data_IF_703487602077
#
_entry.id   IF_703487602077
#
_cell.length_a   1.000
_cell.length_b   1.000
_cell.length_c   1.000
_cell.angle_alpha   90.00
_cell.angle_beta   90.00
_cell.angle_gamma   90.00
#
_symmetry.space_group_name_H-M   'P 1'
#
loop_
_entity.id
_entity.type
_entity.pdbx_description
1 polymer ?
#
# COMPACT_ATOMS: atom_id res chain seq x y z
N UNK A 1 -25.74 4.40 28.74
CA UNK A 1 -24.46 4.42 28.43
C UNK A 1 -23.97 4.68 27.37
N UNK A 2 -22.46 4.75 26.97
CA UNK A 2 -22.25 5.27 25.73
C UNK A 2 -22.76 4.28 24.82
N UNK A 3 -22.82 4.58 23.53
CA UNK A 3 -22.78 3.49 22.02
C UNK A 3 -21.51 3.18 21.97
N UNK A 4 -21.28 1.91 21.21
CA UNK A 4 -19.88 1.26 21.61
C UNK A 4 -19.36 2.06 20.25
N UNK A 5 -19.86 2.78 19.30
CA UNK A 5 -19.20 3.67 18.31
C UNK A 5 -18.78 5.03 19.11
N UNK A 6 -19.40 5.27 19.88
CA UNK A 6 -18.81 6.53 20.47
C UNK A 6 -18.25 6.32 21.20
N UNK A 7 -17.96 5.35 22.04
CA UNK A 7 -16.55 4.63 23.24
C UNK A 7 -15.50 4.26 21.68
N UNK A 8 -15.89 3.91 21.03
CA UNK A 8 -13.98 3.45 19.81
C UNK A 8 -14.15 4.99 19.00
N UNK A 9 -15.25 6.22 18.55
CA UNK A 9 -14.96 7.42 18.61
C UNK A 9 -13.55 8.10 19.98
N UNK A 10 -14.33 7.66 20.68
CA UNK A 10 -13.54 8.62 21.99
C UNK A 10 -12.07 8.39 21.96
N UNK A 11 -11.73 6.30 21.77
CA UNK A 11 -10.38 5.87 22.27
C UNK A 11 -9.95 5.89 20.49
N UNK A 12 -9.96 6.45 19.59
CA UNK A 12 -9.64 6.36 18.32
C UNK A 12 -9.49 7.73 17.45
N UNK A 13 -10.28 8.63 18.27
CA UNK A 13 -10.66 10.05 17.55
C UNK A 13 -10.87 9.94 16.12
N UNK A 14 -11.40 8.78 15.52
CA UNK A 14 -12.29 8.46 14.54
C UNK A 14 -13.82 9.27 14.86
N UNK A 15 -13.74 10.03 13.48
CA UNK A 15 -15.27 9.97 13.23
C UNK A 15 -16.09 9.02 11.97
N UNK A 16 -17.24 7.77 12.80
CA UNK A 16 -17.34 7.09 11.98
C UNK A 16 -18.95 7.13 11.78
N UNK A 17 -18.95 7.42 10.35
CA UNK A 17 -20.54 7.43 9.69
C UNK A 17 -20.75 6.24 8.73
N UNK A 18 -21.60 6.40 8.07
CA UNK A 18 -21.15 5.66 7.06
C UNK A 18 -21.01 5.21 5.45
N UNK A 19 -20.11 6.38 5.89
CA UNK A 19 -19.57 6.93 4.37
C UNK A 19 -17.86 7.00 4.85
N UNK A 20 -17.20 7.04 6.34
CA UNK A 20 -16.12 7.00 6.54
C UNK A 20 -15.89 5.48 6.15
N UNK A 21 -13.73 5.50 7.21
CA UNK A 21 -13.33 4.02 7.18
C UNK A 21 -12.74 4.14 8.83
N UNK A 22 -13.28 3.26 9.28
CA UNK A 22 -13.94 2.52 9.06
C UNK A 22 -15.41 2.81 8.91
N UNK A 23 -16.14 2.06 8.28
CA UNK A 23 -17.89 2.50 8.40
C UNK A 23 -18.66 2.12 9.47
N UNK A 24 -19.76 2.19 9.63
CA UNK A 24 -20.57 1.83 10.79
C UNK A 24 -21.06 0.51 10.56
N UNK A 25 -20.96 -0.10 9.60
CA UNK A 25 -21.37 -1.68 9.26
C UNK A 25 -20.15 -2.42 9.53
N UNK A 26 -18.57 -1.71 9.09
CA UNK A 26 -17.39 -2.66 9.18
C UNK A 26 -17.11 -2.21 10.87
N UNK A 27 -17.47 -1.40 11.45
CA UNK A 27 -17.58 -1.09 13.25
C UNK A 27 -18.15 -2.26 13.75
N UNK A 28 -19.70 -2.43 13.61
CA UNK A 28 -20.30 -3.86 13.64
C UNK A 28 -19.88 -4.86 13.59
N UNK A 29 -18.82 -5.21 12.45
CA UNK A 29 -18.00 -6.51 12.34
C UNK A 29 -16.87 -6.64 13.42
N UNK A 30 -16.03 -5.22 13.26
CA UNK A 30 -15.08 -5.47 14.35
C UNK A 30 -16.16 -5.59 15.58
N UNK A 31 -16.93 -5.10 16.34
CA UNK A 31 -17.31 -5.43 17.83
C UNK A 31 -17.74 -7.16 17.81
N UNK A 32 -18.37 -7.36 16.84
CA UNK A 32 -18.63 -9.02 16.87
C UNK A 32 -17.01 -10.02 16.97
N UNK A 33 -16.67 -9.50 16.19
CA UNK A 33 -15.38 -10.43 15.75
C UNK A 33 -14.52 -9.82 17.55
N UNK A 34 -14.68 -8.93 17.96
CA UNK A 34 -14.27 -8.61 19.52
C UNK A 34 -14.51 -9.09 20.09
N UNK A 35 -15.72 -8.99 20.44
CA UNK A 35 -17.00 -10.31 21.43
C UNK A 35 -16.48 -11.56 21.05
N UNK A 36 -16.11 -12.41 19.99
CA UNK A 36 -15.62 -13.38 19.92
C UNK A 36 -14.10 -13.77 20.19
N UNK A 37 -13.40 -12.88 20.08
CA UNK A 37 -11.69 -12.77 20.56
C UNK A 37 -11.91 -13.04 21.60
N UNK A 38 -12.35 -12.15 22.27
CA UNK A 38 -12.89 -12.38 23.81
C UNK A 38 -12.95 -13.26 24.89
N UNK A 39 -14.13 -13.81 23.95
CA UNK A 39 -14.86 -15.57 24.47
C UNK A 39 -13.55 -16.40 24.17
N UNK A 40 -12.97 -16.52 22.93
CA UNK A 40 -11.82 -17.35 22.63
C UNK A 40 -11.05 -17.70 23.83
N UNK A 41 -10.58 -15.81 24.32
CA UNK A 41 -9.61 -15.60 25.55
C UNK A 41 -9.43 -16.59 26.38
N UNK A 42 -10.83 -16.51 26.92
CA UNK A 42 -11.85 -16.83 28.10
C UNK A 42 -11.80 -18.14 28.82
N UNK A 43 -10.78 -17.81 30.49
CA UNK A 43 -11.10 -19.02 30.82
C UNK A 43 -12.25 -20.22 30.83
N UNK A 44 -12.06 -21.86 30.34
CA UNK A 44 -13.47 -22.34 30.40
C UNK A 44 -14.70 -21.74 31.19
N UNK A 45 -14.13 -21.71 32.34
CA UNK A 45 -15.40 -21.33 33.29
C UNK A 45 -16.23 -20.26 32.80
N UNK A 46 -15.85 -19.35 32.56
CA UNK A 46 -16.83 -17.65 31.66
C UNK A 46 -16.79 -17.93 30.54
N UNK A 47 -16.41 -19.40 29.70
CA UNK A 47 -17.15 -19.35 28.66
C UNK A 47 -18.42 -20.38 28.44
N UNK A 48 -19.30 -20.54 29.23
CA UNK A 48 -19.99 -21.10 29.62
C UNK A 48 -21.24 -20.22 29.93
N UNK A 49 -20.45 -19.15 30.36
CA UNK A 49 -21.78 -17.63 30.44
C UNK A 49 -22.16 -17.32 29.06
N UNK A 50 -21.01 -17.60 27.92
CA UNK A 50 -21.31 -17.05 26.68
C UNK A 50 -21.54 -18.42 25.59
N UNK A 51 -22.28 -19.24 26.50
CA UNK A 51 -22.76 -20.42 25.32
C UNK A 51 -23.85 -20.58 25.32
N UNK A 52 -24.66 -20.59 24.16
CA UNK A 52 -25.98 -20.91 23.33
C UNK A 52 -26.23 -22.26 24.14
N UNK A 53 -27.73 -22.47 24.60
CA UNK A 53 -28.37 -24.41 24.25
C UNK A 53 -28.43 -24.19 23.17
N UNK A 54 -28.55 -25.83 22.54
CA UNK A 54 -29.48 -25.79 21.82
C UNK A 54 -29.24 -27.73 21.63
N UNK A 55 -30.51 -28.15 20.73
CA UNK A 55 -30.51 -29.33 20.60
C UNK A 55 -30.38 -30.21 19.72
N UNK A 56 -30.13 -31.43 19.55
CA UNK A 56 -30.18 -32.65 18.64
C UNK A 56 -30.66 -34.27 18.53
N UNK A 57 -30.80 -34.92 18.14
CA UNK A 57 -31.06 -36.20 17.69
C UNK A 57 -30.16 -36.86 17.47
N UNK A 58 -29.66 -37.54 18.27
CA UNK A 58 -28.80 -38.58 17.60
C UNK A 58 -29.40 -39.48 16.49
N UNK A 59 -28.02 -39.53 15.73
CA UNK A 59 -28.47 -40.13 13.92
C UNK A 59 -27.22 -41.77 14.02
N UNK A 60 -27.35 -42.46 13.11
CA UNK A 60 -26.33 -43.51 12.88
C UNK A 60 -24.69 -42.45 12.25
N UNK A 61 -24.23 -43.04 12.62
CA UNK A 61 -22.21 -43.36 12.00
C UNK A 61 -22.61 -42.91 10.96
N UNK A 62 -22.28 -41.91 9.94
CA UNK A 62 -22.00 -40.80 8.43
C UNK A 62 -23.20 -40.19 8.38
N UNK A 63 -24.22 -40.21 9.40
CA UNK A 63 -25.83 -39.30 8.94
C UNK A 63 -25.81 -38.15 10.36
N UNK A 64 -24.68 -37.59 10.33
CA UNK A 64 -24.30 -36.67 12.00
C UNK A 64 -25.25 -35.35 11.88
N UNK A 65 -25.88 -35.15 12.71
CA UNK A 65 -27.07 -35.18 13.53
C UNK A 65 -27.43 -33.27 13.15
N UNK A 66 -26.44 -32.83 13.40
CA UNK A 66 -26.47 -31.17 13.86
C UNK A 66 -25.20 -30.46 13.19
N UNK A 67 -25.56 -29.73 12.24
CA UNK A 67 -24.65 -28.84 11.63
C UNK A 67 -24.82 -27.51 13.01
N UNK A 68 -22.89 -27.46 12.88
CA UNK A 68 -22.33 -26.54 14.31
C UNK A 68 -22.68 -25.09 13.84
N UNK A 69 -22.69 -24.06 14.44
CA UNK A 69 -22.49 -22.82 13.76
C UNK A 69 -21.31 -22.35 13.47
N UNK A 70 -20.33 -22.82 15.04
CA UNK A 70 -19.12 -21.96 15.26
C UNK A 70 -17.93 -23.16 15.57
N UNK A 71 -18.31 -24.28 15.75
CA UNK A 71 -17.83 -25.43 15.88
C UNK A 71 -17.07 -25.66 17.62
N UNK A 72 -17.42 -24.56 18.08
CA UNK A 72 -17.06 -24.84 19.47
C UNK A 72 -17.84 -25.14 20.32
N UNK A 73 -18.28 -26.28 20.85
CA UNK A 73 -18.66 -27.19 21.70
C UNK A 73 -18.22 -27.16 23.24
N UNK A 74 -19.22 -26.71 23.63
CA UNK A 74 -18.54 -26.99 25.23
C UNK A 74 -19.05 -28.01 26.28
N UNK A 75 -20.40 -28.46 26.33
CA UNK A 75 -20.73 -29.50 26.72
C UNK A 75 -21.86 -30.16 25.82
N UNK A 76 -22.14 -31.59 26.42
CA UNK A 76 -22.85 -32.39 25.41
C UNK A 76 -23.39 -33.23 26.63
N UNK A 77 -24.57 -33.12 26.90
CA UNK A 77 -25.82 -34.06 27.75
C UNK A 77 -26.77 -34.82 26.88
N UNK A 78 -26.89 -35.97 26.88
CA UNK A 78 -27.79 -36.92 26.23
C UNK A 78 -28.88 -37.20 27.45
N UNK A 79 -30.12 -37.02 27.07
CA UNK A 79 -31.08 -37.61 27.67
C UNK A 79 -31.52 -39.03 27.49
N UNK A 80 -31.94 -39.96 28.18
CA UNK A 80 -32.89 -40.99 28.26
C UNK A 80 -34.48 -40.90 28.40
N UNK A 81 -34.42 -39.47 28.68
CA UNK A 81 -36.05 -39.55 28.71
C UNK A 81 -36.33 -38.94 30.06
N UNK A 82 -35.43 -39.39 31.07
CA UNK A 82 -35.38 -38.83 32.57
C UNK A 82 -34.32 -38.19 33.14
N UNK A 83 -33.21 -38.75 32.68
CA UNK A 83 -31.92 -37.88 33.37
C UNK A 83 -30.91 -37.86 32.32
N UNK A 84 -30.14 -37.05 32.14
CA UNK A 84 -29.31 -36.08 31.68
C UNK A 84 -28.09 -36.65 31.62
N UNK A 85 -27.42 -37.48 31.13
CA UNK A 85 -26.08 -37.85 31.56
C UNK A 85 -25.19 -37.24 30.12
N UNK A 86 -24.08 -36.44 30.59
CA UNK A 86 -22.59 -35.62 30.43
C UNK A 86 -22.00 -36.74 29.16
N UNK A 87 -21.89 -36.24 27.42
CA UNK A 87 -21.19 -36.81 27.08
C UNK A 87 -19.81 -36.77 27.03
N UNK A 88 -19.01 -38.05 26.35
CA UNK A 88 -17.46 -37.77 26.52
C UNK A 88 -17.34 -37.70 25.10
N UNK A 89 -16.33 -36.74 24.75
CA UNK A 89 -15.67 -36.47 23.50
C UNK A 89 -15.28 -37.65 23.08
N UNK A 90 -15.01 -38.05 21.41
CA UNK A 90 -14.18 -38.78 20.87
C UNK A 90 -13.67 -38.45 19.86
N UNK A 91 -12.66 -38.83 19.49
CA UNK A 91 -12.28 -38.69 17.84
C UNK A 91 -13.17 -39.18 16.89
N UNK A 92 -13.50 -38.41 15.68
CA UNK A 92 -14.55 -38.61 14.76
C UNK A 92 -14.46 -40.41 14.01
N UNK A 93 -13.25 -40.60 13.97
CA UNK A 93 -12.34 -41.66 13.58
C UNK A 93 -12.46 -42.82 14.28
N UNK A 94 -13.08 -42.63 15.33
CA UNK A 94 -12.94 -43.49 16.46
C UNK A 94 -14.97 -44.14 16.63
N UNK A 95 -15.90 -43.24 16.03
CA UNK A 95 -17.02 -43.04 16.10
C UNK A 95 -17.51 -44.94 15.52
N UNK A 96 -17.05 -45.47 14.36
CA UNK A 96 -18.01 -46.55 14.33
C UNK A 96 -17.50 -47.48 15.34
N UNK A 97 -16.52 -47.95 16.02
CA UNK A 97 -15.80 -48.42 16.71
C UNK A 97 -16.84 -48.68 18.23
N UNK A 98 -17.25 -46.82 18.45
CA UNK A 98 -18.15 -46.55 19.88
C UNK A 98 -19.68 -46.96 18.88
N UNK A 99 -19.79 -47.05 17.94
CA UNK A 99 -21.34 -47.20 17.60
C UNK A 99 -21.31 -48.76 17.71
N UNK A 100 -20.30 -49.80 17.50
CA UNK A 100 -20.38 -51.46 17.53
C UNK A 100 -20.86 -51.82 18.85
N UNK A 101 -22.08 -52.47 18.95
CA UNK A 101 -22.37 -53.40 19.85
C UNK A 101 -21.76 -54.53 20.14
N UNK A 102 -21.01 -55.21 19.75
CA UNK A 102 -20.12 -56.15 19.62
C UNK A 102 -18.84 -55.91 20.44
N UNK A 103 -18.77 -54.60 20.48
CA UNK A 103 -17.47 -54.03 21.08
C UNK A 103 -17.80 -54.54 22.47
N UNK A 104 -16.97 -55.05 23.61
CA UNK A 104 -17.22 -54.93 24.90
C UNK A 104 -17.18 -53.84 25.92
N UNK A 105 -18.44 -54.34 26.57
CA UNK A 105 -18.76 -53.00 27.91
C UNK A 105 -17.12 -53.06 28.72
N UNK A 106 -17.11 -51.59 28.67
CA UNK A 106 -16.16 -51.64 29.41
C UNK A 106 -14.72 -50.56 28.64
N UNK A 107 -14.69 -51.07 27.57
CA UNK A 107 -13.20 -50.41 26.54
C UNK A 107 -13.98 -48.53 26.76
N UNK A 108 -12.95 -48.13 26.86
CA UNK A 108 -12.96 -46.42 27.10
C UNK A 108 -13.42 -46.20 25.60
N UNK A 109 -13.81 -46.60 24.75
CA UNK A 109 -14.30 -45.78 23.48
C UNK A 109 -15.72 -46.46 23.51
N UNK A 110 -15.98 -47.50 23.92
CA UNK A 110 -17.89 -47.87 23.82
C UNK A 110 -18.79 -46.89 24.13
N UNK A 111 -19.60 -46.54 23.57
CA UNK A 111 -20.69 -45.84 24.21
C UNK A 111 -21.71 -46.57 24.55
N UNK A 112 -22.18 -46.18 25.86
CA UNK A 112 -23.70 -46.84 26.45
C UNK A 112 -24.47 -45.65 26.57
N UNK A 113 -25.82 -46.28 27.24
CA UNK A 113 -26.77 -45.33 27.45
C UNK A 113 -27.00 -44.27 28.90
N UNK A 114 -25.75 -44.83 29.81
CA UNK A 114 -25.39 -44.16 30.58
C UNK A 114 -24.03 -43.65 30.64
N UNK A 115 -23.03 -43.51 29.70
CA UNK A 115 -21.81 -42.91 29.18
C UNK A 115 -21.83 -43.18 27.98
N UNK A 116 -22.65 -42.08 27.78
CA UNK A 116 -22.89 -41.71 25.85
C UNK A 116 -21.84 -40.85 25.78
N UNK A 117 -20.94 -40.86 24.50
CA UNK A 117 -20.11 -40.15 23.68
C UNK A 117 -20.58 -38.98 22.77
N UNK A 118 -19.82 -38.21 22.36
CA UNK A 118 -20.44 -37.33 21.36
C UNK A 118 -19.26 -37.33 20.37
N UNK A 119 -19.24 -36.85 18.77
CA UNK A 119 -17.67 -36.52 18.20
C UNK A 119 -18.22 -35.69 17.20
N UNK A 120 -17.21 -34.87 16.65
CA UNK A 120 -17.55 -33.62 15.59
C UNK A 120 -17.24 -34.14 14.37
N UNK A 121 -17.71 -33.87 13.46
CA UNK A 121 -17.18 -34.38 11.87
C UNK A 121 -17.73 -33.68 11.12
N UNK A 122 -17.33 -32.85 10.01
CA UNK A 122 -17.37 -32.30 8.92
C UNK A 122 -18.29 -31.15 9.37
N UNK A 123 -17.77 -30.67 10.86
CA UNK A 123 -18.99 -29.33 11.13
C UNK A 123 -20.35 -29.70 11.59
N UNK A 124 -20.65 -31.23 12.09
CA UNK A 124 -21.51 -31.37 12.73
C UNK A 124 -21.31 -32.10 13.55
N UNK A 125 -22.05 -31.80 14.58
CA UNK A 125 -21.75 -32.75 16.01
C UNK A 125 -23.02 -34.32 15.58
N UNK A 126 -22.73 -35.53 16.64
CA UNK A 126 -23.68 -36.70 16.69
C UNK A 126 -22.90 -37.20 17.80
N UNK A 127 -23.87 -37.88 18.58
CA UNK A 127 -24.04 -38.59 19.83
C UNK A 127 -24.22 -40.07 19.48
N UNK A 128 -23.74 -40.62 20.20
CA UNK A 128 -23.89 -42.00 20.49
C UNK A 128 -24.00 -42.96 21.89
N UNK A 129 -24.71 -44.10 22.33
CA UNK A 129 -25.38 -44.92 20.89
C UNK A 129 -26.38 -43.74 20.43
N UNK A 130 -27.03 -44.05 18.90
CA UNK A 130 -27.92 -43.29 18.03
C UNK A 130 -29.45 -43.54 19.05
N UNK A 131 -29.58 -44.55 19.25
CA UNK A 131 -30.95 -45.05 20.11
C UNK A 131 -30.79 -45.23 21.58
N UNK A 132 -32.25 -44.56 22.32
CA UNK A 132 -32.44 -45.14 23.19
C UNK A 132 -32.55 -46.39 23.32
N UNK A 133 -32.33 -47.07 24.95
CA UNK A 133 -32.49 -48.49 24.83
C UNK A 133 -34.53 -49.12 25.02
N UNK A 134 -35.39 -48.13 24.40
CA UNK A 134 -36.35 -48.55 24.16
C UNK A 134 -36.92 -48.61 23.47
N UNK A 135 -35.28 -47.79 21.62
CA UNK A 135 -35.72 -47.76 20.02
C UNK A 135 -35.60 -46.31 19.90
N UNK A 136 -36.19 -45.50 20.67
CA UNK A 136 -36.47 -44.35 20.52
C UNK A 136 -35.08 -43.44 19.65
N UNK A 137 -35.01 -42.21 19.22
CA UNK A 137 -34.15 -41.02 18.82
C UNK A 137 -33.58 -40.79 20.16
N UNK A 138 -32.41 -40.66 20.70
CA UNK A 138 -32.07 -39.81 21.90
C UNK A 138 -31.86 -38.48 21.19
N UNK A 139 -32.44 -37.20 22.79
CA UNK A 139 -32.52 -36.24 22.71
C UNK A 139 -31.31 -35.60 23.04
N UNK A 140 -30.63 -34.94 22.86
CA UNK A 140 -29.28 -34.39 22.95
C UNK A 140 -29.74 -32.85 23.55
N UNK A 141 -28.91 -31.92 24.46
CA UNK A 141 -28.94 -30.51 24.80
C UNK A 141 -27.38 -30.58 24.63
N UNK A 142 -26.67 -29.95 24.04
CA UNK A 142 -25.44 -28.77 23.92
C UNK A 142 -24.95 -27.55 24.39
N UNK A 143 -24.04 -26.88 24.67
CA UNK A 143 -23.74 -26.04 24.61
C UNK A 143 -22.84 -25.54 23.67
N UNK A 144 -23.13 -24.40 22.64
CA UNK A 144 -21.94 -24.03 21.88
C UNK A 144 -21.68 -22.61 22.03
N UNK A 145 -20.53 -22.44 21.41
CA UNK A 145 -20.20 -20.83 21.20
C UNK A 145 -20.41 -19.99 19.79
N UNK A 146 -21.49 -19.34 20.13
CA UNK A 146 -21.16 -18.34 18.69
C UNK A 146 -20.94 -16.81 18.80
N UNK A 147 -20.92 -16.85 17.55
CA UNK A 147 -20.32 -15.86 17.31
C UNK A 147 -21.40 -14.58 17.86
N UNK A 148 -21.25 -13.71 18.66
CA UNK A 148 -22.37 -12.57 19.07
C UNK A 148 -22.25 -11.74 17.80
N UNK A 149 -23.72 -11.13 17.52
CA UNK A 149 -24.18 -10.34 17.44
C UNK A 149 -24.21 -8.59 17.69
N UNK A 150 -23.00 -7.76 17.64
CA UNK A 150 -23.01 -6.75 17.97
C UNK A 150 -23.25 -5.46 17.50
N UNK A 151 -23.90 -4.65 17.69
CA UNK A 151 -23.73 -3.67 16.61
C UNK A 151 -23.44 -2.18 17.09
N UNK A 152 -22.95 -1.03 16.32
CA UNK A 152 -22.75 0.21 16.69
C UNK A 152 -23.52 0.99 17.30
N UNK A 153 -24.34 0.61 17.57
CA UNK A 153 -25.45 1.46 18.24
C UNK A 153 -26.00 0.83 19.69
N UNK A 154 -24.60 -0.41 19.98
CA UNK A 154 -25.71 -0.43 21.74
C UNK A 154 -25.21 0.73 22.24
N UNK A 155 -25.85 0.77 23.23
CA UNK A 155 -26.41 2.51 24.02
C UNK A 155 -27.09 1.93 25.47
N UNK A 156 -26.97 0.41 25.87
CA UNK A 156 -28.12 0.19 27.06
C UNK A 156 -27.54 -0.85 27.43
N UNK A 157 -27.04 -1.06 28.79
CA UNK A 157 -26.86 -2.36 29.64
C UNK A 157 -27.61 -3.58 29.67
N UNK A 158 -29.00 -3.53 29.03
CA UNK A 158 -29.87 -4.33 28.75
C UNK A 158 -29.10 -4.74 27.32
N UNK A 159 -28.95 -4.30 26.58
CA UNK A 159 -28.42 -4.33 25.12
C UNK A 159 -27.15 -4.85 25.34
N UNK A 160 -26.31 -5.26 26.13
CA UNK A 160 -24.97 -5.56 26.08
C UNK A 160 -24.64 -7.30 25.55
N UNK A 161 -23.74 -7.04 24.95
CA UNK A 161 -23.52 -8.31 24.07
C UNK A 161 -23.74 -9.51 24.90
N UNK A 162 -24.70 -9.84 24.37
CA UNK A 162 -25.62 -11.48 24.62
C UNK A 162 -24.76 -12.08 25.10
N UNK A 163 -25.12 -12.72 26.14
CA UNK A 163 -24.43 -14.02 27.18
C UNK A 163 -23.09 -13.55 27.29
N UNK A 164 -22.78 -12.17 27.62
CA UNK A 164 -21.18 -11.97 27.86
C UNK A 164 -21.31 -11.24 29.08
N UNK A 165 -20.38 -11.76 29.73
CA UNK A 165 -20.19 -11.08 31.19
C UNK A 165 -19.29 -9.43 31.10
N UNK A 166 -20.43 -8.69 31.79
CA UNK A 166 -20.63 -7.28 31.49
C UNK A 166 -18.85 -6.61 32.18
N UNK A 167 -18.70 -7.36 32.99
CA UNK A 167 -17.20 -6.72 33.30
C UNK A 167 -15.77 -7.00 32.30
N UNK A 168 -15.75 -7.78 31.46
CA UNK A 168 -15.08 -8.11 30.52
C UNK A 168 -15.74 -7.10 29.30
N UNK A 169 -16.82 -6.50 29.13
CA UNK A 169 -17.56 -5.71 27.36
C UNK A 169 -16.56 -4.61 27.29
N UNK A 170 -16.00 -4.04 27.77
CA UNK A 170 -14.83 -3.46 27.69
C UNK A 170 -13.93 -3.58 27.14
N UNK A 171 -13.83 -4.53 26.72
CA UNK A 171 -12.88 -5.29 25.72
C UNK A 171 -13.30 -5.24 24.70
N UNK A 172 -14.17 -5.77 24.31
CA UNK A 172 -15.06 -5.48 22.85
C UNK A 172 -14.95 -3.90 22.02
N UNK A 173 -15.20 -2.90 22.45
CA UNK A 173 -14.52 -1.55 21.72
C UNK A 173 -13.34 -1.09 21.81
N UNK A 174 -12.18 -1.96 22.80
CA UNK A 174 -10.75 -2.05 22.54
C UNK A 174 -10.28 -2.69 21.40
N UNK A 175 -10.79 -3.71 20.99
CA UNK A 175 -10.36 -4.28 20.05
C UNK A 175 -10.99 -3.82 19.08
N UNK A 176 -12.25 -3.34 18.54
CA UNK A 176 -13.31 -2.77 17.61
C UNK A 176 -12.09 -1.17 17.00
N UNK A 177 -11.77 -0.82 18.32
CA UNK A 177 -10.68 0.32 18.08
C UNK A 177 -9.44 0.33 17.56
N UNK A 178 -8.74 -0.75 18.02
CA UNK A 178 -7.57 -1.24 17.16
C UNK A 178 -7.51 -1.34 15.58
N UNK A 179 -8.93 -2.32 15.64
CA UNK A 179 -9.48 -2.83 14.05
C UNK A 179 -9.68 -1.48 13.23
N UNK A 180 -10.39 -0.54 14.06
CA UNK A 180 -10.90 0.48 13.62
C UNK A 180 -9.58 1.82 13.04
N UNK A 181 -8.71 1.58 14.01
CA UNK A 181 -7.48 2.30 13.27
C UNK A 181 -6.49 2.02 12.43
N UNK A 182 -6.52 0.63 12.11
CA UNK A 182 -6.08 -0.53 11.34
C UNK A 182 -6.53 -0.06 10.16
N UNK A 183 -7.80 -0.06 9.79
CA UNK A 183 -8.49 0.33 8.21
C UNK A 183 -8.98 1.63 8.48
N UNK A 184 -8.80 2.69 9.00
CA UNK A 184 -7.96 4.42 8.66
C UNK A 184 -6.85 4.30 8.19
N UNK A 185 -5.57 3.96 9.18
CA UNK A 185 -4.73 3.73 7.91
C UNK A 185 -4.60 3.01 6.73
N UNK A 186 -5.44 2.27 6.35
CA UNK A 186 -5.96 1.43 4.97
C UNK A 186 -6.14 2.68 3.99
N UNK A 187 -7.20 3.44 4.44
CA UNK A 187 -8.27 4.08 3.63
C UNK A 187 -7.24 5.54 3.39
N UNK A 188 -6.29 6.01 4.01
CA UNK A 188 -5.16 6.95 4.45
C UNK A 188 -4.10 6.64 3.32
N UNK A 189 -3.53 5.19 2.89
CA UNK A 189 -2.78 5.04 1.98
C UNK A 189 -3.18 5.26 0.45
N UNK A 190 -4.65 4.80 0.29
CA UNK A 190 -5.04 5.33 -0.78
C UNK A 190 -5.40 6.70 -1.03
N UNK A 191 -4.87 7.54 -0.69
CA UNK A 191 -4.68 8.94 -0.96
C UNK A 191 -4.72 9.55 -2.52
N UNK A 192 -6.05 9.56 -3.15
CA UNK A 192 -6.27 10.65 -4.24
C UNK A 192 -5.55 11.61 -4.37
N UNK A 193 -4.97 12.39 -3.19
CA UNK A 193 -4.88 13.81 -3.36
C UNK A 193 -2.94 13.47 -3.58
N UNK A 194 -2.58 12.62 -2.78
CA UNK A 194 -0.97 12.26 -3.18
C UNK A 194 -1.18 11.58 -4.95
N UNK A 195 -1.55 10.99 -5.30
CA UNK A 195 -1.80 10.84 -6.73
C UNK A 195 -1.84 11.50 -7.41
N UNK A 196 -2.88 12.29 -7.41
CA UNK A 196 -3.50 13.81 -8.25
C UNK A 196 -1.90 14.51 -8.33
N UNK A 197 -0.96 14.80 -7.16
CA UNK A 197 0.06 15.50 -7.16
C UNK A 197 1.27 14.70 -8.24
N UNK A 198 1.41 13.13 -7.68
CA UNK A 198 1.91 12.54 -8.83
C UNK A 198 2.00 12.28 -10.17
N UNK A 199 0.47 12.70 -10.55
CA UNK A 199 0.04 13.00 -11.71
C UNK A 199 0.69 13.96 -12.72
N UNK A 200 0.40 15.56 -11.59
CA UNK A 200 1.13 16.53 -12.32
C UNK A 200 2.80 16.43 -12.24
N UNK A 201 3.35 15.80 -11.61
CA UNK A 201 4.46 15.82 -11.87
C UNK A 201 5.14 14.83 -13.09
N UNK A 202 4.31 13.85 -12.91
CA UNK A 202 4.31 12.92 -14.61
C UNK A 202 4.40 13.84 -15.36
N UNK A 203 2.76 14.46 -15.60
CA UNK A 203 2.43 15.50 -16.49
C UNK A 203 3.42 16.63 -16.88
N UNK A 204 4.04 17.22 -16.19
CA UNK A 204 5.45 18.23 -16.49
C UNK A 204 6.37 18.01 -16.70
N UNK A 205 6.81 16.93 -16.22
CA UNK A 205 8.39 15.83 -16.60
C UNK A 205 7.71 15.43 -18.18
N UNK A 206 6.83 15.34 -18.30
CA UNK A 206 6.32 14.82 -20.05
C UNK A 206 6.78 16.01 -21.00
N UNK A 207 6.18 17.15 -20.39
CA UNK A 207 6.07 18.68 -21.27
C UNK A 207 7.46 18.92 -21.22
N UNK A 208 8.24 18.50 -20.29
CA UNK A 208 9.87 19.13 -20.30
C UNK A 208 10.07 17.88 -21.11
N UNK A 209 10.19 16.86 -21.62
CA UNK A 209 10.73 15.84 -22.12
C UNK A 209 10.43 16.71 -23.59
N UNK A 210 9.70 16.81 -24.19
CA UNK A 210 8.96 17.47 -25.11
C UNK A 210 9.51 18.37 -25.75
N UNK A 211 9.94 19.37 -25.10
CA UNK A 211 10.24 21.00 -24.86
C UNK A 211 11.94 20.49 -24.95
N UNK A 212 12.56 19.53 -24.38
CA UNK A 212 13.87 19.27 -24.28
C UNK A 212 13.77 18.54 -26.28
N UNK A 213 13.11 17.46 -26.42
CA UNK A 213 13.35 17.04 -27.59
C UNK A 213 13.34 17.96 -29.15
N UNK A 214 12.69 19.13 -28.40
CA UNK A 214 12.00 20.30 -29.60
C UNK A 214 13.20 21.14 -29.30
N UNK A 215 13.88 20.97 -28.53
CA UNK A 215 15.38 22.20 -28.29
C UNK A 215 16.38 21.13 -29.30
N UNK A 216 16.61 20.04 -28.80
CA UNK A 216 17.15 19.39 -29.51
C UNK A 216 16.95 19.46 -31.21
N UNK A 217 15.66 19.37 -31.45
CA UNK A 217 15.46 19.83 -33.07
C UNK A 217 16.26 20.90 -33.46
N UNK A 218 16.11 22.28 -33.03
CA UNK A 218 16.07 23.05 -32.76
C UNK A 218 17.93 23.84 -33.11
N UNK A 219 18.23 22.56 -32.29
CA UNK A 219 20.00 22.35 -32.37
C UNK A 219 20.73 22.04 -34.08
N UNK A 220 19.76 21.06 -33.98
CA UNK A 220 20.00 20.11 -35.53
C UNK A 220 19.98 20.91 -36.38
N UNK A 221 19.11 21.82 -36.59
CA UNK A 221 18.71 23.07 -37.54
C UNK A 221 19.73 24.19 -37.48
N UNK A 222 20.25 24.46 -36.53
CA UNK A 222 21.53 25.46 -36.19
C UNK A 222 22.76 24.58 -36.98
N UNK A 223 23.03 23.28 -36.65
CA UNK A 223 24.32 21.98 -36.90
C UNK A 223 24.18 22.53 -38.77
N UNK A 224 22.78 21.93 -39.24
CA UNK A 224 22.98 21.97 -39.96
C UNK A 224 23.26 22.86 -41.12
N UNK A 225 22.35 24.36 -40.59
CA UNK A 225 23.00 25.60 -41.66
C UNK A 225 24.53 25.79 -40.83
N UNK A 226 25.34 25.90 -40.01
CA UNK A 226 26.40 25.55 -39.80
C UNK A 226 27.39 24.98 -41.09
N UNK A 227 27.01 23.52 -41.27
CA UNK A 227 27.73 22.56 -41.83
C UNK A 227 27.62 23.08 -43.27
N UNK A 228 26.45 23.60 -43.80
CA UNK A 228 26.19 24.57 -45.24
C UNK A 228 27.10 25.92 -45.23
N UNK A 229 27.55 26.72 -44.31
CA UNK A 229 28.28 28.04 -44.12
C UNK A 229 29.62 27.21 -44.35
N UNK A 230 30.36 25.43 -43.94
CA UNK A 230 31.17 25.58 -44.23
C UNK A 230 31.47 25.57 -45.82
N UNK A 231 29.85 24.82 -46.56
CA UNK A 231 30.40 24.33 -47.48
C UNK A 231 30.28 25.28 -49.09
N UNK A 232 30.03 26.81 -48.27
CA UNK A 232 30.68 27.90 -48.98
C UNK A 232 31.74 28.43 -49.21
N UNK A 233 32.50 27.88 -48.13
CA UNK A 233 33.82 28.56 -48.09
C UNK A 233 34.57 27.64 -48.66
N UNK A 234 34.55 26.87 -49.24
CA UNK A 234 35.72 26.01 -50.41
C UNK A 234 36.36 26.51 -51.76
N UNK A 235 36.48 27.80 -51.69
CA UNK A 235 37.17 28.24 -52.63
C UNK A 235 38.39 29.28 -52.32
N UNK A 236 38.95 29.50 -50.98
CA UNK A 236 39.58 30.16 -50.92
C UNK A 236 40.52 29.56 -49.38
N UNK A 237 41.94 28.58 -49.44
CA UNK A 237 42.67 28.71 -48.05
C UNK A 237 42.79 29.83 -47.31
N UNK A 238 42.18 30.18 -45.98
CA UNK A 238 42.49 31.20 -45.19
C UNK A 238 41.25 32.53 -45.38
N UNK A 239 40.53 32.09 -46.04
CA UNK A 239 39.09 33.79 -46.39
C UNK A 239 38.48 33.54 -44.69
N UNK A 240 37.86 35.02 -44.24
CA UNK A 240 37.36 35.48 -43.22
C UNK A 240 36.20 34.26 -42.99
N UNK A 241 35.68 33.66 -44.48
CA UNK A 241 34.58 33.07 -44.47
C UNK A 241 34.92 31.54 -44.02
N UNK A 242 35.93 30.83 -44.24
CA UNK A 242 35.91 29.75 -44.19
C UNK A 242 36.58 29.59 -42.44
N UNK A 243 37.30 30.61 -41.98
CA UNK A 243 37.43 30.80 -40.56
C UNK A 243 36.37 30.87 -39.73
N UNK A 244 35.32 31.40 -40.17
CA UNK A 244 33.83 31.63 -39.69
C UNK A 244 33.08 30.57 -39.54
N UNK A 245 33.45 29.67 -40.44
CA UNK A 245 32.39 28.71 -41.02
C UNK A 245 33.36 27.86 -39.87
N UNK A 246 34.41 27.61 -39.45
CA UNK A 246 35.04 26.26 -38.99
C UNK A 246 35.03 26.94 -37.41
N UNK A 247 34.93 28.21 -36.86
CA UNK A 247 34.30 28.35 -35.68
C UNK A 247 33.03 28.42 -35.41
N UNK A 248 31.91 28.33 -36.28
CA UNK A 248 30.66 27.60 -35.91
C UNK A 248 30.61 26.68 -36.24
N UNK A 249 30.88 25.57 -36.65
CA UNK A 249 31.16 24.20 -36.54
C UNK A 249 31.89 23.76 -35.30
N UNK A 250 33.49 24.56 -34.75
CA UNK A 250 33.97 24.31 -33.45
C UNK A 250 33.60 24.25 -32.22
N UNK A 251 32.29 25.46 -32.41
CA UNK A 251 31.30 25.96 -31.45
C UNK A 251 30.46 24.61 -31.18
N UNK A 252 29.70 23.94 -32.46
CA UNK A 252 28.80 23.35 -32.50
C UNK A 252 29.48 21.52 -31.76
N UNK A 253 30.74 21.45 -32.20
CA UNK A 253 31.66 20.50 -31.47
C UNK A 253 31.76 20.72 -30.06
N UNK A 254 32.01 21.72 -29.24
CA UNK A 254 32.18 22.33 -28.15
C UNK A 254 30.76 21.63 -27.63
N UNK A 255 29.79 22.32 -27.69
CA UNK A 255 28.55 21.98 -27.46
C UNK A 255 28.16 20.63 -27.44
N UNK A 256 28.54 19.78 -28.38
CA UNK A 256 28.40 18.11 -28.38
C UNK A 256 29.37 17.61 -27.42
N UNK A 257 30.43 18.32 -27.59
CA UNK A 257 31.53 17.49 -26.92
C UNK A 257 31.24 17.80 -24.87
N UNK A 258 30.66 18.89 -25.22
CA UNK A 258 30.01 18.90 -23.44
C UNK A 258 28.94 18.45 -23.15
N UNK A 259 27.77 17.76 -24.12
CA UNK A 259 26.87 16.78 -23.93
C UNK A 259 27.30 15.41 -23.65
N UNK A 260 28.60 14.93 -24.32
CA UNK A 260 29.19 13.82 -24.52
C UNK A 260 30.29 13.72 -22.99
N UNK A 261 30.48 14.12 -22.65
CA UNK A 261 31.66 14.42 -21.30
C UNK A 261 30.81 13.19 -20.22
N UNK A 262 31.30 12.33 -19.80
CA UNK A 262 30.77 11.55 -18.83
C UNK A 262 31.20 11.67 -17.77
N UNK A 263 32.45 12.65 -17.56
CA UNK A 263 33.55 13.00 -16.57
C UNK A 263 32.63 14.16 -15.61
N UNK A 264 31.81 14.79 -16.49
CA UNK A 264 30.76 15.73 -15.56
C UNK A 264 28.92 15.33 -14.75
N UNK A 265 29.23 14.27 -14.62
CA UNK A 265 28.53 13.47 -14.99
C UNK A 265 28.40 11.85 -13.67
N UNK A 266 29.55 11.31 -13.94
CA UNK A 266 30.15 9.82 -12.89
C UNK A 266 29.58 8.44 -13.45
N UNK A 267 29.23 9.13 -14.65
CA UNK A 267 28.52 7.63 -15.58
C UNK A 267 29.07 7.38 -16.89
N UNK A 268 30.00 6.49 -16.89
CA UNK A 268 30.01 5.80 -18.29
C UNK A 268 28.79 5.45 -19.54
N UNK A 269 28.53 6.58 -19.99
CA UNK A 269 27.82 6.43 -21.12
C UNK A 269 28.06 6.30 -22.24
N UNK A 270 28.27 4.84 -22.68
CA UNK A 270 28.20 4.52 -24.26
C UNK A 270 27.73 4.53 -25.07
N UNK A 271 26.70 5.50 -25.36
CA UNK A 271 26.10 5.62 -26.23
C UNK A 271 26.10 6.93 -27.62
N UNK A 272 26.74 6.52 -28.45
CA UNK A 272 26.74 7.19 -30.00
C UNK A 272 25.72 8.47 -29.86
N UNK A 273 26.10 9.58 -30.05
CA UNK A 273 25.43 11.05 -30.37
C UNK A 273 25.26 11.61 -29.06
N UNK A 274 25.94 12.80 -29.29
CA UNK A 274 25.49 14.21 -30.31
C UNK A 274 24.58 15.29 -29.44
N UNK A 275 24.05 14.71 -28.03
CA UNK A 275 23.39 15.66 -27.67
C UNK A 275 23.46 15.33 -25.62
N UNK A 276 24.02 16.71 -25.17
CA UNK A 276 24.04 16.39 -23.30
C UNK A 276 22.33 16.73 -22.78
N UNK A 277 21.52 17.02 -23.92
CA UNK A 277 20.01 17.30 -23.54
C UNK A 277 19.36 15.80 -23.52
N UNK A 278 20.04 14.87 -24.14
CA UNK A 278 19.91 13.53 -23.76
C UNK A 278 19.82 12.82 -22.20
N UNK A 279 21.23 13.65 -21.71
CA UNK A 279 21.38 13.36 -19.99
C UNK A 279 20.31 14.14 -19.49
N UNK A 280 20.04 15.33 -19.63
CA UNK A 280 18.57 15.65 -19.04
C UNK A 280 16.83 14.45 -19.56
N UNK A 281 16.82 14.52 -20.50
CA UNK A 281 16.07 12.84 -20.88
C UNK A 281 16.20 12.12 -19.91
N UNK A 282 17.12 11.53 -19.69
CA UNK A 282 17.39 10.21 -18.98
C UNK A 282 17.69 10.12 -17.70
N UNK A 283 17.80 11.46 -17.04
CA UNK A 283 17.55 11.80 -15.55
C UNK A 283 16.33 12.38 -15.67
N UNK A 284 15.40 12.87 -16.52
CA UNK A 284 13.28 12.71 -16.20
C UNK A 284 13.11 11.49 -16.43
N UNK A 285 13.17 10.81 -17.61
CA UNK A 285 13.04 9.07 -17.77
C UNK A 285 13.45 8.58 -16.82
N UNK A 286 14.29 8.66 -15.94
CA UNK A 286 14.85 8.16 -14.28
C UNK A 286 13.43 8.24 -13.36
N UNK A 287 13.30 9.78 -13.42
CA UNK A 287 12.00 10.30 -12.31
C UNK A 287 10.83 9.49 -12.86
N UNK A 288 10.84 9.67 -14.03
CA UNK A 288 9.16 8.93 -15.03
C UNK A 288 9.29 7.43 -14.41
N UNK A 289 10.34 6.53 -14.43
CA UNK A 289 10.45 5.78 -14.23
C UNK A 289 10.25 4.63 -12.58
N UNK A 290 10.89 6.14 -11.59
CA UNK A 290 10.34 5.79 -10.25
C UNK A 290 8.92 6.41 -9.69
N UNK A 291 8.17 7.47 -10.78
CA UNK A 291 7.28 7.44 -10.09
C UNK A 291 6.24 6.08 -11.23
N UNK A 292 6.51 5.59 -12.34
CA UNK A 292 5.94 4.41 -13.07
C UNK A 292 6.05 3.04 -12.66
N UNK A 293 7.13 2.96 -12.09
CA UNK A 293 7.18 1.08 -12.08
C UNK A 293 8.20 0.53 -13.04
N UNK A 294 8.63 1.69 -13.56
CA UNK A 294 8.93 1.02 -15.09
C UNK A 294 10.53 0.45 -14.63
N UNK A 295 11.14 0.44 -13.69
CA UNK A 295 12.74 0.32 -13.02
C UNK A 295 12.84 -1.43 -12.79
N UNK A 296 13.89 -2.02 -13.13
CA UNK A 296 14.13 -3.35 -13.06
C UNK A 296 14.36 -3.61 -11.32
N UNK A 297 14.27 -2.74 -10.86
CA UNK A 297 14.48 -3.09 -9.50
C UNK A 297 13.04 -2.31 -8.04
N UNK A 298 12.48 -3.42 -8.05
CA UNK A 298 11.22 -3.17 -7.61
C UNK A 298 10.60 -2.49 -6.36
N UNK A 299 12.08 -2.29 -5.75
CA UNK A 299 11.72 -1.17 -4.38
C UNK A 299 11.62 0.53 -4.64
N UNK A 300 11.71 0.87 -5.94
CA UNK A 300 11.50 2.46 -6.34
C UNK A 300 10.66 2.37 -7.15
N UNK A 301 9.35 1.80 -7.13
CA UNK A 301 8.18 1.79 -7.65
C UNK A 301 7.50 2.36 -6.59
N UNK A 302 6.69 3.85 -7.30
CA UNK A 302 6.54 4.86 -5.60
C UNK A 302 4.77 4.54 -5.71
N UNK A 303 4.30 3.86 -6.96
CA UNK A 303 3.05 3.28 -7.35
C UNK A 303 2.94 2.35 -6.44
N UNK A 304 3.67 1.18 -6.94
CA UNK A 304 3.69 -0.14 -6.23
C UNK A 304 3.90 0.12 -4.97
N UNK A 305 5.15 0.84 -4.15
CA UNK A 305 4.95 0.91 -2.56
C UNK A 305 3.55 1.46 -1.99
N UNK A 306 2.92 2.69 -2.80
CA UNK A 306 1.99 2.72 -1.85
C UNK A 306 0.52 2.05 -2.16
N UNK A 307 0.39 0.81 -3.39
CA UNK A 307 -0.33 -0.38 -3.37
C UNK A 307 0.13 -1.32 -2.15
N UNK A 308 1.37 -1.58 -1.83
CA UNK A 308 1.98 -2.31 -0.85
C UNK A 308 1.37 -1.88 0.66
N UNK A 309 2.09 -0.59 0.58
CA UNK A 309 1.51 0.40 2.44
C UNK A 309 0.49 -0.42 2.25
N UNK A 310 -1.10 -0.10 1.81
CA UNK A 310 -2.81 -0.21 1.59
C UNK A 310 -2.37 -1.87 1.59
N UNK A 311 -1.73 -3.04 1.05
CA UNK A 311 -1.60 -4.58 1.19
C UNK A 311 -1.00 -4.64 2.36
N UNK A 312 0.12 -3.67 3.44
CA UNK A 312 0.44 -4.04 4.21
C UNK A 312 -0.68 -3.32 5.44
N UNK A 313 -1.31 -2.47 5.46
CA UNK A 313 -1.74 -1.94 6.25
C UNK A 313 -3.48 -3.13 6.69
N UNK A 314 -4.09 -3.42 5.11
CA UNK A 314 -5.26 -4.45 5.46
C UNK A 314 -4.16 -6.03 5.92
N UNK A 315 -3.17 -6.25 5.84
CA UNK A 315 -3.10 -7.14 6.59
C UNK A 315 -2.68 -7.15 8.11
N UNK A 316 -2.55 -6.00 8.34
CA UNK A 316 -2.84 -5.35 10.04
C UNK A 316 -1.06 -5.23 10.49
N UNK A 317 -0.29 -5.25 9.13
CA UNK A 317 1.20 -5.35 9.79
C UNK A 317 1.07 -3.98 9.72
N UNK A 318 1.78 -3.35 11.07
CA UNK A 318 1.70 -1.81 11.19
C UNK A 318 3.00 -1.59 11.05
N UNK A 319 4.14 -2.14 11.04
CA UNK A 319 5.56 -2.56 11.39
C UNK A 319 6.11 -2.64 9.89
N UNK A 320 5.54 -3.25 9.10
CA UNK A 320 5.58 -3.47 7.60
C UNK A 320 5.33 -2.11 6.83
N UNK A 321 3.96 -1.92 7.50
CA UNK A 321 3.46 -0.62 6.44
C UNK A 321 4.11 0.75 7.25
N UNK A 322 4.80 0.70 8.04
CA UNK A 322 5.60 2.47 8.56
C UNK A 322 6.65 1.82 7.87
N UNK A 323 7.23 1.03 7.39
CA UNK A 323 8.57 0.81 6.46
C UNK A 323 8.37 0.93 5.44
N UNK A 324 7.24 0.49 4.78
CA UNK A 324 6.66 0.97 3.42
C UNK A 324 6.38 2.35 3.00
N UNK A 325 6.06 3.09 4.80
CA UNK A 325 5.76 4.93 3.83
C UNK A 325 7.08 5.18 4.08
N UNK A 326 8.32 4.71 4.56
CA UNK A 326 9.58 5.13 4.52
C UNK A 326 10.23 4.74 3.42
N UNK A 327 10.11 3.54 2.94
CA UNK A 327 10.16 3.38 1.27
C UNK A 327 9.85 4.27 0.32
N UNK A 328 8.03 4.82 0.71
CA UNK A 328 8.06 5.42 -0.39
C UNK A 328 8.79 6.97 -0.38
N UNK A 329 8.71 7.51 0.86
CA UNK A 329 9.35 8.37 1.21
C UNK A 329 11.08 8.64 0.57
N UNK A 330 11.93 7.55 0.57
CA UNK A 330 12.94 6.97 -0.18
C UNK A 330 12.77 7.19 -1.76
N UNK A 331 11.71 6.57 -2.25
CA UNK A 331 11.66 6.55 -3.92
C UNK A 331 11.19 8.28 -4.06
N UNK A 332 10.27 8.80 -3.17
CA UNK A 332 10.05 10.28 -3.52
C UNK A 332 11.54 11.41 -3.44
N UNK A 333 12.52 10.83 -2.45
CA UNK A 333 13.72 11.82 -2.24
C UNK A 333 14.74 11.10 -4.00
N UNK A 334 14.48 9.77 -4.15
CA UNK A 334 14.86 9.23 -5.54
C UNK A 334 14.61 10.47 -6.80
N UNK A 335 13.60 10.28 -6.85
CA UNK A 335 12.44 11.52 -7.81
C UNK A 335 12.90 12.27 -8.08
N UNK A 336 13.12 13.48 -6.30
CA UNK A 336 13.56 14.53 -6.44
C UNK A 336 15.09 14.76 -6.77
N UNK A 337 15.57 13.46 -6.35
CA UNK A 337 17.69 13.78 -6.87
C UNK A 337 17.29 13.93 -8.11
N UNK A 338 16.70 13.13 -9.16
CA UNK A 338 16.66 12.93 -10.47
C UNK A 338 16.08 14.38 -11.14
N UNK A 339 15.14 14.39 -10.47
CA UNK A 339 14.57 15.57 -10.91
C UNK A 339 15.79 17.26 -11.25
N UNK A 340 16.29 17.12 -9.90
CA UNK A 340 17.71 18.36 -9.34
C UNK A 340 18.96 17.88 -10.32
N UNK A 341 18.93 16.36 -10.70
CA UNK A 341 20.19 16.24 -11.97
C UNK A 341 19.54 16.78 -13.30
N UNK A 342 18.14 16.10 -13.35
CA UNK A 342 17.88 17.13 -15.06
C UNK A 342 17.84 18.65 -14.84
N UNK A 343 17.76 19.32 -13.90
CA UNK A 343 17.55 20.72 -13.75
C UNK A 343 19.49 21.07 -13.91
N UNK A 344 20.12 20.79 -13.39
CA UNK A 344 21.86 20.64 -13.36
C UNK A 344 21.85 20.84 -14.97
N UNK A 345 21.59 19.55 -15.39
CA UNK A 345 21.81 19.17 -16.84
C UNK A 345 21.35 20.17 -17.84
N UNK A 346 20.08 20.79 -17.19
CA UNK A 346 19.46 21.96 -18.29
C UNK A 346 20.06 23.23 -18.05
N UNK A 347 20.95 23.63 -16.72
CA UNK A 347 21.50 24.88 -16.14
C UNK A 347 22.57 25.31 -17.39
N UNK A 348 23.27 23.91 -17.48
CA UNK A 348 25.03 23.67 -18.41
C UNK A 348 24.39 23.62 -19.60
N UNK A 349 23.39 22.91 -20.36
CA UNK A 349 22.54 23.12 -21.64
C UNK A 349 22.61 24.86 -22.08
N UNK A 350 21.81 25.19 -20.95
CA UNK A 350 21.96 26.59 -21.28
C UNK A 350 23.23 27.53 -21.53
N UNK A 351 23.79 27.37 -20.47
CA UNK A 351 25.18 27.82 -20.56
C UNK A 351 26.28 27.64 -21.95
N UNK A 352 26.03 26.39 -22.38
CA UNK A 352 26.59 25.83 -23.61
C UNK A 352 25.77 26.68 -25.11
N UNK A 353 24.18 26.62 -24.99
CA UNK A 353 23.97 27.18 -25.66
C UNK A 353 23.75 28.85 -26.22
N UNK A 354 24.11 29.65 -24.45
CA UNK A 354 25.07 30.78 -24.61
C UNK A 354 26.03 31.01 -24.80
N UNK A 355 26.84 30.36 -24.90
CA UNK A 355 28.19 30.28 -25.38
C UNK A 355 28.26 30.16 -26.96
N UNK A 356 27.55 29.59 -27.38
CA UNK A 356 27.65 29.10 -28.70
C UNK A 356 27.00 29.88 -29.23
N UNK A 357 25.80 30.80 -28.85
CA UNK A 357 25.36 31.87 -29.39
C UNK A 357 26.35 33.31 -29.44
N UNK A 358 27.05 33.51 -28.32
CA UNK A 358 28.02 34.45 -28.24
C UNK A 358 29.17 33.97 -29.83
N UNK A 359 29.33 32.99 -29.40
CA UNK A 359 30.66 32.93 -30.68
C UNK A 359 29.83 33.02 -32.00
N UNK A 360 28.74 32.81 -32.68
CA UNK A 360 28.19 32.72 -33.33
C UNK A 360 28.13 34.32 -34.11
N UNK A 361 27.50 35.03 -32.73
CA UNK A 361 27.04 36.53 -33.02
C UNK A 361 28.80 37.25 -33.13
N UNK A 362 29.54 36.81 -32.88
CA UNK A 362 31.24 37.10 -33.19
C UNK A 362 31.37 36.78 -34.77
N UNK A 363 31.10 35.56 -35.12
CA UNK A 363 31.36 35.29 -36.33
C UNK A 363 30.84 35.73 -37.20
N UNK A 364 29.15 36.42 -37.12
CA UNK A 364 28.46 37.04 -37.56
C UNK A 364 28.74 38.30 -38.03
N UNK A 365 29.35 39.25 -37.00
CA UNK A 365 30.42 40.08 -37.12
C UNK A 365 31.30 40.51 -37.87
N UNK A 366 32.33 39.71 -38.07
CA UNK A 366 33.51 39.22 -38.69
C UNK A 366 33.05 38.54 -40.79
N UNK A 367 31.94 37.85 -40.51
CA UNK A 367 31.18 37.51 -42.00
C UNK A 367 30.78 38.86 -42.31
N UNK A 368 29.50 39.37 -41.31
CA UNK A 368 28.73 40.61 -42.05
C UNK A 368 29.52 41.77 -42.78
N UNK A 369 30.81 41.67 -43.00
CA UNK A 369 31.15 42.74 -43.85
C UNK A 369 31.69 41.95 -45.20
N UNK A 370 31.64 40.69 -45.59
CA UNK A 370 32.10 40.00 -46.65
C UNK A 370 30.93 39.39 -47.59
N UNK A 371 30.26 38.78 -46.83
CA UNK A 371 28.92 37.70 -47.77
C UNK A 371 27.57 38.06 -47.11
N UNK A 372 26.42 38.58 -47.70
CA UNK A 372 25.09 38.57 -47.42
C UNK A 372 24.42 37.39 -47.18
N UNK A 373 25.33 35.97 -47.76
CA UNK A 373 24.34 34.82 -47.74
C UNK A 373 24.77 34.02 -46.37
N UNK A 374 26.43 34.19 -46.28
CA UNK A 374 26.66 33.89 -45.03
C UNK A 374 26.04 34.50 -43.68
N UNK A 375 25.99 35.72 -43.68
CA UNK A 375 25.12 36.79 -42.84
C UNK A 375 23.64 36.39 -42.58
N UNK A 376 23.40 35.63 -43.92
CA UNK A 376 21.54 35.70 -43.38
C UNK A 376 21.83 33.64 -43.05
N UNK A 377 22.87 33.37 -42.84
CA UNK A 377 22.95 31.76 -42.52
C UNK A 377 23.03 31.69 -41.42
N UNK A 378 23.99 32.82 -40.62
CA UNK A 378 24.34 33.26 -39.18
C UNK A 378 23.13 33.67 -38.79
N UNK A 379 22.64 34.19 -39.16
CA UNK A 379 20.84 34.65 -38.39
C UNK A 379 20.34 33.91 -38.47
N UNK A 380 20.01 32.78 -39.29
CA UNK A 380 19.45 31.42 -39.19
C UNK A 380 19.62 30.32 -37.79
N UNK A 381 20.80 30.21 -37.89
CA UNK A 381 21.78 29.36 -36.67
C UNK A 381 21.31 30.63 -35.80
N UNK A 382 21.53 31.42 -35.56
CA UNK A 382 20.92 32.27 -34.28
C UNK A 382 19.60 32.57 -33.84
N UNK A 383 19.13 32.31 -35.34
CA UNK A 383 17.13 32.39 -35.04
C UNK A 383 17.42 30.74 -34.01
N UNK A 384 17.70 29.59 -34.65
CA UNK A 384 17.10 28.49 -33.78
C UNK A 384 17.81 28.23 -32.62
N UNK A 385 19.26 28.84 -32.53
CA UNK A 385 19.54 29.10 -31.08
C UNK A 385 18.78 29.81 -29.99
N UNK A 386 18.26 30.57 -30.48
CA UNK A 386 17.27 31.73 -29.58
C UNK A 386 15.69 30.76 -29.39
N UNK A 387 15.29 30.27 -30.25
CA UNK A 387 13.98 28.91 -30.20
C UNK A 387 14.55 27.87 -29.19
N UNK A 388 15.87 27.20 -29.40
CA UNK A 388 16.23 26.42 -28.46
C UNK A 388 16.43 26.76 -26.91
N UNK A 389 16.93 27.91 -27.23
CA UNK A 389 16.54 28.45 -25.20
C UNK A 389 15.57 28.67 -24.73
N UNK A 390 14.33 29.20 -25.94
CA UNK A 390 12.94 29.38 -25.09
C UNK A 390 12.53 27.86 -24.78
N UNK A 391 13.07 26.77 -25.27
CA UNK A 391 12.78 25.56 -24.89
C UNK A 391 12.73 25.35 -23.88
N UNK A 392 14.38 25.57 -23.70
CA UNK A 392 15.03 25.13 -22.23
C UNK A 392 14.62 25.93 -21.50
N UNK A 393 14.38 27.25 -21.50
CA UNK A 393 13.78 27.98 -20.36
C UNK A 393 12.38 26.94 -20.00
N UNK A 394 11.76 26.94 -21.01
CA UNK A 394 10.05 26.28 -20.48
C UNK A 394 10.54 25.13 -20.12
N UNK A 395 11.37 24.18 -20.58
CA UNK A 395 11.41 22.84 -19.95
C UNK A 395 12.29 23.10 -17.94
N UNK A 396 12.89 23.99 -17.85
CA UNK A 396 13.49 24.69 -16.66
C UNK A 396 12.53 24.96 -15.63
N UNK A 397 11.53 26.14 -16.34
CA UNK A 397 10.27 26.30 -15.26
C UNK A 397 9.14 25.03 -15.01
N UNK A 398 9.40 24.02 -15.98
CA UNK A 398 8.17 22.87 -15.92
C UNK A 398 8.97 22.10 -14.95
N UNK A 399 10.32 21.90 -14.78
CA UNK A 399 11.12 21.32 -13.99
C UNK A 399 10.81 21.81 -12.34
N UNK A 400 11.16 23.49 -12.48
CA UNK A 400 10.38 23.93 -11.15
C UNK A 400 9.17 23.65 -10.76
N UNK A 401 8.24 23.62 -11.62
CA UNK A 401 6.84 23.10 -11.02
C UNK A 401 6.84 21.53 -10.49
N UNK A 402 7.55 20.49 -11.52
CA UNK A 402 7.64 19.42 -11.11
C UNK A 402 7.91 19.31 -9.58
N UNK A 403 9.27 19.89 -9.16
CA UNK A 403 9.50 20.32 -7.95
C UNK A 403 8.83 21.06 -6.80
N UNK A 404 7.96 21.85 -7.12
CA UNK A 404 7.05 22.41 -6.29
C UNK A 404 6.08 21.24 -5.92
N UNK A 405 5.51 20.55 -7.36
CA UNK A 405 4.36 19.08 -7.06
C UNK A 405 5.40 18.31 -6.36
N UNK A 406 6.51 17.64 -6.33
CA UNK A 406 7.13 16.70 -5.61
C UNK A 406 7.32 17.25 -3.88
N UNK A 407 7.51 18.68 -4.15
CA UNK A 407 7.86 18.89 -2.05
C UNK A 407 6.11 18.73 -1.92
N UNK A 408 4.93 18.80 -2.39
CA UNK A 408 4.04 18.71 -2.30
C UNK A 408 4.00 17.79 -2.15
N UNK A 409 3.96 16.54 -2.68
CA UNK A 409 4.03 14.70 -2.34
C UNK A 409 4.69 14.61 -1.38
N UNK A 410 6.15 15.21 -1.21
CA UNK A 410 6.91 14.98 -0.33
C UNK A 410 6.05 15.68 1.58
N UNK A 411 5.39 16.35 1.55
CA UNK A 411 4.83 17.39 2.21
C UNK A 411 3.63 16.33 2.72
N UNK A 412 2.68 15.70 1.89
CA UNK A 412 1.41 15.42 2.21
C UNK A 412 1.95 14.05 2.84
N UNK A 413 3.16 13.38 2.45
CA UNK A 413 3.67 11.91 2.86
C UNK A 413 3.96 12.54 4.39
N UNK A 414 4.63 13.45 4.81
CA UNK A 414 5.35 13.89 5.82
C UNK A 414 4.16 13.89 6.91
N UNK A 415 2.97 14.08 6.25
CA UNK A 415 1.78 14.71 7.26
C UNK A 415 1.14 13.10 7.39
N UNK A 416 0.94 12.10 6.14
CA UNK A 416 0.74 10.92 6.07
C UNK A 416 1.62 9.83 7.20
N UNK A 417 2.94 10.24 7.46
CA UNK A 417 3.70 9.57 8.08
C UNK A 417 3.50 10.04 9.51
N UNK A 418 3.03 11.16 9.98
CA UNK A 418 2.88 11.78 11.21
C UNK A 418 1.54 11.22 11.58
N UNK A 419 0.45 11.40 10.95
CA UNK A 419 -0.63 10.45 11.34
C UNK A 419 -0.53 8.85 11.35
N UNK A 420 0.30 8.38 10.64
CA UNK A 420 0.49 6.85 10.60
C UNK A 420 1.03 6.45 12.31
N UNK A 421 2.03 7.48 12.31
CA UNK A 421 2.89 7.13 13.77
C UNK A 421 1.52 7.73 15.11
N UNK A 422 1.03 8.66 15.19
CA UNK A 422 0.12 8.85 15.79
C UNK A 422 -0.72 7.28 16.39
N UNK A 423 -1.59 6.95 15.12
CA UNK A 423 -1.93 5.90 14.59
C UNK A 423 -1.64 4.77 15.33
N UNK A 424 -0.09 4.40 14.77
CA UNK A 424 0.25 3.27 15.40
C UNK A 424 0.64 3.41 16.82
N UNK A 425 1.00 4.48 17.41
CA UNK A 425 0.79 4.77 19.10
C UNK A 425 -0.01 4.55 19.64
N UNK A 426 -1.47 4.99 19.53
CA UNK A 426 -2.48 4.88 19.63
C UNK A 426 -2.55 3.43 19.74
N UNK A 427 -2.63 2.84 18.34
CA UNK A 427 -3.41 1.23 18.60
C UNK A 427 -2.43 0.61 19.33
N UNK A 428 -0.99 0.64 19.62
CA UNK A 428 -0.08 0.08 20.29
C UNK A 428 -0.53 0.10 21.78
N UNK A 429 -0.47 1.44 22.12
CA UNK A 429 -1.66 1.89 23.79
C UNK A 429 -2.75 0.95 23.57
N UNK A 430 -3.91 0.85 22.68
CA UNK A 430 -4.99 0.25 23.01
C UNK A 430 -4.78 -1.40 23.21
N UNK A 431 -3.45 -2.10 22.17
CA UNK A 431 -3.57 -2.76 22.62
C UNK A 431 -2.65 -3.26 23.51
N UNK A 432 -2.17 -2.16 24.12
CA UNK A 432 -1.28 -2.97 25.75
C UNK A 432 -2.11 -2.90 26.89
N UNK A 433 -3.45 -1.94 26.43
CA UNK A 433 -4.66 -2.14 27.86
C UNK A 433 -5.93 -3.37 27.43
N UNK A 434 -5.68 -3.46 25.90
CA UNK A 434 -6.58 -5.20 25.59
C UNK A 434 -5.76 -6.25 26.02
N UNK A 435 -4.17 -6.23 25.93
CA UNK A 435 -3.61 -7.68 26.55
C UNK A 435 -3.63 -7.25 27.81
N UNK A 436 -3.32 -6.06 28.33
CA UNK A 436 -4.09 -6.27 30.17
C UNK A 436 -5.39 -6.79 30.10
N UNK A 437 -6.26 -6.18 30.07
CA UNK A 437 -7.29 -6.65 30.09
C UNK A 437 -7.77 -8.31 29.75
N UNK A 438 -6.93 -9.00 28.98
CA UNK A 438 -7.23 -10.33 28.71
C UNK A 438 -6.68 -10.99 29.79
N UNK A 439 -5.20 -10.44 30.07
CA UNK A 439 -4.22 -10.93 31.10
C UNK A 439 -5.20 -11.05 32.95
N UNK A 440 -5.32 -10.19 32.76
CA UNK A 440 -7.03 -9.86 34.12
C UNK A 440 -7.71 -11.13 33.98
N UNK A 441 -8.64 -11.03 32.97
CA UNK A 441 -9.29 -12.02 32.64
C UNK A 441 -8.83 -13.48 32.86
N UNK A 442 -7.99 -13.94 32.53
CA UNK A 442 -7.01 -15.04 32.12
C UNK A 442 -6.97 -15.92 33.56
N UNK A 443 -6.65 -14.49 34.91
CA UNK A 443 -6.07 -14.75 36.49
C UNK A 443 -4.64 -14.96 36.50
N UNK A 444 -4.08 -13.57 35.52
CA UNK A 444 -3.07 -13.85 36.11
C UNK A 444 -2.89 -12.32 36.91
N UNK A 445 -1.21 -12.51 37.71
CA UNK A 445 -1.29 -11.49 38.45
C UNK A 445 -0.78 -10.00 38.25
N UNK A 446 -1.79 -9.84 39.17
CA UNK A 446 -2.39 -8.16 39.16
C UNK A 446 -1.23 -7.57 39.90
N UNK A 447 0.09 -7.04 38.90
CA UNK A 447 0.92 -6.40 39.32
C UNK A 447 0.76 -4.79 40.22
#
# INVERSE_FOLDING_TARGET
MQSFEAQVEALTSLSITSSSSPTQTELSDFLSDGAMEVINAMPQRLKYLCATEDTFNSAAVGSEAKVLKSGQVLSVQRTDGTVLYPCREIPANLAGRAADSTFATGHMESATQTDPVYYIYNGKINSLPATLANGGSASNKYLEINRPAVAYTHDSMDDSVASFPLQYEYLVPLYASIKSLQNAMAAKAGNTDVNSALSAITSKLTTTATNISNAATEIGLAKAEAAEIAAYTDTASGSNIETAADGIAAAVAKFQAASADPSLFGHEYTYESTNGLRKVNDALDLAISYINGDFPNANYDLAQNFADIDAEITNEDTELSSARVQQAQTTMAAIQSSVNIAQSHIADWNAAVSALQSEISGFASEVSSRSSVVGAKVQAVQSYINTANAYLSEAQNNIGLANANASEVQARLSVLTTEYTWMEKQQAKLQADYDRGIQLMRGGPSQ
#
